data_IF_580750232838
#
_entry.id   IF_580750232838
#
_cell.length_a   1.000
_cell.length_b   1.000
_cell.length_c   1.000
_cell.angle_alpha   90.00
_cell.angle_beta   90.00
_cell.angle_gamma   90.00
#
_symmetry.space_group_name_H-M   'P 1'
#
loop_
_entity.id
_entity.type
_entity.pdbx_description
1 polymer ?
#
# COMPACT_ATOMS: atom_id res chain seq x y z
N UNK A 1 -4.33 6.02 7.92
CA UNK A 1 -5.44 5.11 6.78
C UNK A 1 -5.19 6.00 6.12
N UNK A 2 -5.97 5.71 4.62
CA UNK A 2 -6.18 6.28 3.58
C UNK A 2 -7.26 7.64 4.12
N UNK A 3 -7.02 8.36 3.00
CA UNK A 3 -7.66 9.79 3.14
C UNK A 3 -9.18 9.43 3.06
N UNK A 4 -10.15 10.16 3.60
CA UNK A 4 -11.62 9.73 3.26
C UNK A 4 -12.30 10.30 2.52
N UNK A 5 -11.32 11.53 1.64
CA UNK A 5 -11.81 12.14 0.41
C UNK A 5 -11.77 11.32 -1.05
N UNK A 6 -10.94 10.41 -0.58
CA UNK A 6 -10.81 9.28 -1.60
C UNK A 6 -11.65 8.34 -2.31
N UNK A 7 -12.06 8.41 -3.61
CA UNK A 7 -13.06 7.18 -3.80
C UNK A 7 -13.03 6.17 -4.20
N UNK A 8 -13.42 4.70 -4.06
CA UNK A 8 -12.97 3.64 -3.90
C UNK A 8 -12.48 3.12 -5.35
N UNK A 9 -12.35 3.98 -6.37
CA UNK A 9 -11.75 4.48 -8.14
C UNK A 9 -10.24 4.72 -7.84
N UNK A 10 -10.34 5.88 -7.11
CA UNK A 10 -9.15 6.33 -6.72
C UNK A 10 -8.34 5.22 -5.65
N UNK A 11 -8.91 4.80 -4.60
CA UNK A 11 -7.75 4.06 -4.02
C UNK A 11 -7.29 2.91 -4.91
N UNK A 12 -8.16 2.49 -6.09
CA UNK A 12 -7.26 1.16 -6.73
C UNK A 12 -6.43 1.74 -7.58
N UNK A 13 -6.36 2.58 -8.59
CA UNK A 13 -5.60 3.50 -8.76
C UNK A 13 -3.72 3.95 -8.52
N UNK A 14 -4.32 4.12 -6.87
CA UNK A 14 -3.54 4.59 -6.02
C UNK A 14 -2.46 3.23 -5.48
N UNK A 15 -3.29 2.57 -5.30
CA UNK A 15 -2.90 1.24 -4.45
C UNK A 15 -2.33 0.25 -5.68
N UNK A 16 -2.73 0.31 -7.13
CA UNK A 16 -1.89 -0.59 -7.99
C UNK A 16 -0.55 0.40 -8.70
N UNK A 17 -0.58 1.20 -8.63
CA UNK A 17 0.33 2.10 -8.42
C UNK A 17 1.96 1.90 -7.41
N UNK A 18 1.41 2.31 -6.06
CA UNK A 18 2.22 1.72 -5.24
C UNK A 18 2.33 0.07 -5.40
N UNK A 19 2.06 -0.56 -5.65
CA UNK A 19 2.03 -2.39 -5.97
C UNK A 19 3.03 -2.53 -7.06
N UNK A 20 2.87 -1.58 -8.50
CA UNK A 20 3.15 -1.81 -9.35
C UNK A 20 5.01 -1.42 -9.26
N UNK A 21 6.03 -0.66 -8.59
CA UNK A 21 6.17 0.11 -7.74
C UNK A 21 7.41 -0.28 -6.36
N UNK A 22 6.65 -1.26 -5.99
CA UNK A 22 6.49 -1.99 -4.70
C UNK A 22 8.19 -2.82 -3.71
N UNK A 23 8.60 -2.25 -2.92
CA UNK A 23 9.77 -3.32 -2.72
C UNK A 23 9.31 -4.39 -1.29
N UNK A 24 10.20 -5.02 -0.98
CA UNK A 24 10.21 -6.33 -0.55
C UNK A 24 9.96 -5.60 1.37
N UNK A 25 9.56 -6.14 1.91
CA UNK A 25 9.28 -5.66 3.78
C UNK A 25 10.42 -6.57 4.42
N UNK A 26 11.55 -6.43 4.48
CA UNK A 26 12.37 -6.86 5.85
C UNK A 26 11.94 -7.40 6.57
N UNK A 27 13.01 -9.38 6.44
CA UNK A 27 12.87 -9.89 7.36
C UNK A 27 10.69 -10.27 7.30
N UNK A 28 10.12 -9.82 6.64
CA UNK A 28 8.76 -10.76 6.10
C UNK A 28 8.42 -10.79 4.71
N UNK A 29 8.85 -12.19 4.58
CA UNK A 29 8.92 -12.75 3.15
C UNK A 29 7.64 -12.37 2.39
N UNK A 30 6.67 -12.38 2.81
CA UNK A 30 5.14 -12.33 2.12
C UNK A 30 4.84 -11.17 2.44
N UNK A 31 5.44 -10.25 2.50
CA UNK A 31 5.28 -8.96 2.85
C UNK A 31 5.84 -7.65 1.70
N UNK A 32 5.22 -6.67 0.56
CA UNK A 32 5.31 -5.71 0.52
C UNK A 32 4.99 -4.19 0.78
N UNK A 33 6.09 -3.14 0.33
CA UNK A 33 6.17 -2.10 0.70
C UNK A 33 5.92 -0.93 0.00
N UNK A 34 5.00 0.04 -0.30
CA UNK A 34 5.24 1.04 -1.53
C UNK A 34 4.30 2.36 -1.11
N UNK A 35 4.47 3.32 -1.76
CA UNK A 35 4.32 4.71 -1.77
C UNK A 35 3.23 5.01 -3.29
N UNK A 36 2.13 5.39 -2.91
CA UNK A 36 1.09 5.93 -3.81
C UNK A 36 1.59 7.26 -4.17
N UNK A 37 0.96 7.64 -5.43
CA UNK A 37 1.29 8.67 -6.33
C UNK A 37 1.21 10.27 -5.17
N UNK A 38 -0.10 9.68 -4.83
CA UNK A 38 -0.56 10.87 -3.76
C UNK A 38 0.24 10.61 -1.84
N UNK A 39 1.20 9.99 -2.07
CA UNK A 39 2.88 10.08 -1.14
C UNK A 39 2.01 9.23 0.16
N UNK A 40 0.90 8.11 -0.23
CA UNK A 40 0.56 7.72 1.15
C UNK A 40 1.29 6.20 1.32
N UNK A 41 2.28 5.99 2.43
CA UNK A 41 2.95 4.71 2.41
C UNK A 41 1.99 3.43 2.34
N UNK A 42 1.90 2.90 1.87
CA UNK A 42 1.31 1.31 1.99
C UNK A 42 1.99 0.05 2.29
N UNK A 43 1.69 -1.10 3.05
CA UNK A 43 1.89 -2.17 3.28
C UNK A 43 0.99 -2.86 2.63
N UNK A 44 1.51 -4.43 2.50
CA UNK A 44 0.26 -5.60 1.31
C UNK A 44 1.12 -6.70 1.55
N UNK A 45 0.20 -7.57 1.66
CA UNK A 45 0.81 -9.48 1.50
C UNK A 45 0.45 -9.59 0.15
N UNK A 46 1.51 -10.85 -0.11
CA UNK A 46 1.58 -11.08 -1.66
C UNK A 46 0.70 -12.90 -1.90
N UNK A 47 0.22 -13.07 -0.53
CA UNK A 47 -0.50 -14.17 -0.40
C UNK A 47 -1.07 -14.56 1.05
N UNK A 48 -2.71 -14.97 0.76
CA UNK A 48 -3.30 -15.86 0.16
C UNK A 48 -4.08 -15.31 -0.47
N UNK A 49 -4.39 -13.74 -0.38
CA UNK A 49 -5.21 -13.38 -0.82
C UNK A 49 -4.38 -11.42 -1.07
N UNK A 50 -4.33 -10.80 -1.92
CA UNK A 50 -3.31 -9.55 -1.88
C UNK A 50 -3.95 -8.44 -0.70
N UNK A 51 -3.64 -8.25 0.36
CA UNK A 51 -4.11 -7.36 0.75
C UNK A 51 -3.44 -5.93 1.21
N UNK A 52 -4.25 -4.78 1.00
CA UNK A 52 -3.12 -3.37 1.09
C UNK A 52 -4.01 -2.84 2.89
N UNK A 53 -2.82 -1.81 3.16
CA UNK A 53 -3.19 -1.22 4.27
C UNK A 53 -1.89 0.03 3.75
N UNK A 54 -2.98 1.12 4.83
CA UNK A 54 -2.04 2.24 4.86
C UNK A 54 -1.02 2.21 6.26
N UNK A 55 0.40 2.90 6.05
CA UNK A 55 1.01 2.80 6.84
C UNK A 55 0.75 4.10 7.59
N UNK A 56 0.59 4.12 8.98
CA UNK A 56 0.95 5.01 10.11
C UNK A 56 1.93 6.05 10.18
N UNK A 57 1.98 7.44 9.74
CA UNK A 57 3.41 8.34 10.04
C UNK A 57 3.82 7.51 11.41
N UNK A 58 5.28 7.57 11.13
CA UNK A 58 6.67 7.08 12.39
C UNK A 58 5.70 8.66 13.34
N UNK A 59 5.73 7.90 14.40
CA UNK A 59 5.66 9.18 15.75
C UNK A 59 7.10 9.61 16.47
#
# INVERSE_FOLDING_TARGET
MFPDSWSADRLKVEVDAAYKNRQPVPNKPNMWQGKTPSGVEVTGYLQPKTTVYPKPPMQ
#
